data_IF_084552232183
#
_entry.id   IF_084552232183
#
_cell.length_a   1.000
_cell.length_b   1.000
_cell.length_c   1.000
_cell.angle_alpha   90.00
_cell.angle_beta   90.00
_cell.angle_gamma   90.00
#
_symmetry.space_group_name_H-M   'P 1'
#
loop_
_entity.id
_entity.type
_entity.pdbx_description
1 polymer ?
#
# COMPACT_ATOMS: atom_id res chain seq x y z
N UNK A 1 -23.54 -3.32 10.75
CA UNK A 1 -24.02 -5.22 10.81
C UNK A 1 -23.15 -5.90 10.33
N UNK A 2 -22.75 -5.36 9.14
CA UNK A 2 -22.30 -6.59 8.30
C UNK A 2 -20.55 -6.69 9.25
N UNK A 3 -19.93 -5.64 9.69
CA UNK A 3 -19.13 -5.65 10.45
C UNK A 3 -19.06 -6.77 11.69
N UNK A 4 -19.91 -7.27 12.39
CA UNK A 4 -19.72 -7.90 13.21
C UNK A 4 -20.96 -9.29 13.44
N UNK A 5 -21.73 -9.53 11.96
CA UNK A 5 -22.11 -10.39 11.32
C UNK A 5 -21.09 -11.57 11.16
N UNK A 6 -20.38 -11.06 10.40
CA UNK A 6 -19.05 -11.91 9.57
C UNK A 6 -18.39 -12.51 11.08
N UNK A 7 -17.71 -11.98 11.54
CA UNK A 7 -16.84 -12.84 12.37
C UNK A 7 -17.85 -14.07 13.26
N UNK A 8 -18.95 -13.53 13.37
CA UNK A 8 -19.82 -14.11 14.06
C UNK A 8 -20.35 -15.79 13.62
N UNK A 9 -20.52 -15.46 12.04
CA UNK A 9 -21.03 -16.42 10.84
C UNK A 9 -19.90 -17.38 10.63
N UNK A 10 -18.75 -17.20 10.86
CA UNK A 10 -16.82 -17.55 10.65
C UNK A 10 -16.52 -18.11 12.07
N UNK A 11 -17.53 -17.60 13.29
CA UNK A 11 -16.82 -18.38 14.34
C UNK A 11 -16.91 -19.88 15.06
N UNK A 12 -17.78 -20.62 14.32
CA UNK A 12 -18.00 -22.22 13.90
C UNK A 12 -17.01 -22.72 13.47
N UNK A 13 -16.32 -22.43 12.46
CA UNK A 13 -15.17 -22.62 12.11
C UNK A 13 -13.89 -22.99 12.81
N UNK A 14 -12.99 -22.39 13.23
CA UNK A 14 -12.31 -22.61 13.99
C UNK A 14 -12.24 -23.40 15.46
N UNK A 15 -13.75 -23.11 16.06
CA UNK A 15 -14.05 -23.90 17.41
C UNK A 15 -14.78 -25.42 17.63
N UNK A 16 -14.66 -25.50 15.96
CA UNK A 16 -15.07 -27.47 15.78
C UNK A 16 -13.95 -27.94 15.40
N UNK A 17 -12.68 -27.33 14.77
CA UNK A 17 -11.64 -27.92 14.48
C UNK A 17 -10.70 -27.96 15.53
N UNK A 18 -10.44 -26.66 15.82
CA UNK A 18 -9.56 -26.76 17.15
C UNK A 18 -7.92 -26.47 16.47
N UNK A 19 -7.64 -25.95 15.41
CA UNK A 19 -6.06 -26.31 15.31
C UNK A 19 -5.71 -24.84 14.72
N UNK A 20 -4.53 -24.76 14.41
CA UNK A 20 -3.94 -23.03 14.66
C UNK A 20 -4.32 -22.99 12.82
N UNK A 21 -4.04 -23.60 11.76
CA UNK A 21 -4.21 -23.22 10.95
C UNK A 21 -5.69 -22.65 10.70
N UNK A 22 -6.56 -23.37 11.28
CA UNK A 22 -8.30 -22.89 11.34
C UNK A 22 -8.82 -21.86 11.45
N UNK A 23 -8.08 -21.18 12.56
CA UNK A 23 -7.69 -20.02 12.89
C UNK A 23 -6.74 -18.98 12.45
N UNK A 24 -6.17 -19.52 11.55
CA UNK A 24 -5.53 -18.60 10.06
C UNK A 24 -6.07 -18.18 9.16
N UNK A 25 -7.10 -19.53 8.71
CA UNK A 25 -8.32 -19.26 7.68
C UNK A 25 -8.99 -18.40 8.16
N UNK A 26 -9.66 -18.65 9.48
CA UNK A 26 -10.63 -17.62 9.87
C UNK A 26 -10.58 -16.30 9.52
N UNK A 27 -9.01 -15.72 10.37
CA UNK A 27 -8.44 -14.20 10.11
C UNK A 27 -7.98 -14.06 8.58
N UNK A 28 -7.74 -14.80 7.47
CA UNK A 28 -7.89 -14.94 6.27
C UNK A 28 -9.24 -14.51 5.50
N UNK A 29 -10.11 -15.46 5.67
CA UNK A 29 -11.66 -15.33 5.22
C UNK A 29 -12.15 -13.96 5.84
N UNK A 30 -12.32 -13.86 7.33
CA UNK A 30 -12.89 -12.73 7.43
C UNK A 30 -11.89 -11.34 6.71
N UNK A 31 -10.42 -11.04 6.51
CA UNK A 31 -10.30 -10.03 5.48
C UNK A 31 -10.38 -9.75 4.45
N UNK A 32 -10.62 -10.83 3.23
CA UNK A 32 -10.69 -11.07 2.26
C UNK A 32 -12.35 -10.61 2.21
N UNK A 33 -13.44 -10.83 3.10
CA UNK A 33 -14.70 -10.34 3.03
C UNK A 33 -14.56 -8.54 3.02
N UNK A 34 -13.33 -8.07 4.01
CA UNK A 34 -13.51 -6.90 4.20
C UNK A 34 -13.12 -6.17 3.59
N UNK A 35 -12.29 -6.97 2.61
CA UNK A 35 -11.52 -6.47 1.52
C UNK A 35 -12.57 -6.57 0.17
N UNK A 36 -13.33 -7.17 0.13
CA UNK A 36 -14.13 -7.06 -1.35
C UNK A 36 -15.75 -6.30 -1.10
N UNK A 37 -15.76 -5.74 0.33
CA UNK A 37 -16.70 -4.81 0.84
C UNK A 37 -16.71 -3.78 1.22
N UNK A 38 -15.16 -3.40 1.09
CA UNK A 38 -14.84 -1.94 1.44
C UNK A 38 -15.67 -1.58 2.61
N UNK A 39 -15.86 -2.56 4.11
CA UNK A 39 -16.79 -2.00 5.18
C UNK A 39 -15.82 -1.22 6.05
N UNK A 40 -14.42 -1.74 5.88
CA UNK A 40 -13.26 -0.34 6.42
C UNK A 40 -12.20 0.10 5.64
N UNK A 41 -11.84 1.17 5.49
CA UNK A 41 -10.43 1.37 4.93
C UNK A 41 -9.47 0.37 4.84
N UNK A 42 -9.04 -0.08 3.60
CA UNK A 42 -8.16 -0.96 3.03
C UNK A 42 -6.61 -0.46 4.36
N UNK A 43 -6.07 0.16 4.58
CA UNK A 43 -4.97 0.18 5.77
C UNK A 43 -5.48 -0.36 7.38
N UNK A 44 -6.83 -0.46 7.85
CA UNK A 44 -7.46 -0.71 8.78
C UNK A 44 -7.51 -1.96 9.07
N UNK A 45 -8.23 -2.88 7.72
CA UNK A 45 -8.18 -3.87 7.49
C UNK A 45 -6.81 -4.85 7.33
N UNK A 46 -5.76 -3.92 6.59
CA UNK A 46 -4.72 -4.99 6.70
C UNK A 46 -3.77 -4.95 7.76
N UNK A 47 -4.37 -4.15 8.99
CA UNK A 47 -3.61 -3.83 10.40
C UNK A 47 -4.07 -5.14 11.24
N UNK A 48 -5.57 -6.06 10.96
CA UNK A 48 -6.08 -6.63 11.64
C UNK A 48 -4.98 -7.94 11.91
N UNK A 49 -4.31 -8.36 11.08
CA UNK A 49 -3.45 -10.04 11.28
C UNK A 49 -2.52 -9.48 12.65
N UNK A 50 -1.97 -8.43 13.13
CA UNK A 50 -1.28 -7.72 13.65
C UNK A 50 -1.65 -8.10 15.12
N UNK A 51 -2.68 -7.72 15.55
CA UNK A 51 -3.62 -7.98 16.19
C UNK A 51 -3.92 -9.31 16.98
N UNK A 52 -4.62 -9.74 15.86
CA UNK A 52 -4.79 -11.02 15.95
C UNK A 52 -4.64 -12.37 16.03
N UNK A 53 -3.62 -11.89 15.33
CA UNK A 53 -2.40 -13.57 15.09
C UNK A 53 -1.78 -13.72 16.53
N UNK A 54 -1.30 -12.79 17.25
CA UNK A 54 -0.91 -13.06 18.78
C UNK A 54 -1.96 -13.07 19.55
N UNK A 55 -2.87 -12.57 19.74
CA UNK A 55 -4.24 -13.02 20.31
C UNK A 55 -4.67 -14.51 20.32
N UNK A 56 -4.80 -14.73 19.34
CA UNK A 56 -5.50 -16.14 18.40
C UNK A 56 -4.37 -17.46 18.91
N UNK A 57 -2.58 -16.69 19.37
CA UNK A 57 -1.74 -17.85 19.78
C UNK A 57 -1.14 -18.33 18.41
N UNK A 58 -1.38 -18.17 17.05
CA UNK A 58 -1.35 -18.59 15.76
C UNK A 58 0.18 -18.42 15.34
N UNK A 59 0.89 -17.15 15.47
CA UNK A 59 2.16 -16.33 15.66
C UNK A 59 2.69 -15.32 16.58
N UNK A 60 3.62 -15.50 16.71
CA UNK A 60 4.40 -13.93 18.01
C UNK A 60 3.96 -12.94 17.93
N UNK A 61 4.21 -11.59 18.26
CA UNK A 61 3.95 -10.71 18.38
C UNK A 61 4.99 -10.07 17.09
N UNK A 62 6.45 -10.49 17.44
CA UNK A 62 7.88 -10.39 16.80
C UNK A 62 7.68 -10.81 15.37
N UNK A 63 7.22 -12.10 14.96
CA UNK A 63 7.10 -12.55 13.67
C UNK A 63 6.19 -12.14 12.94
N UNK A 64 5.09 -11.49 13.49
CA UNK A 64 3.83 -11.03 12.59
C UNK A 64 4.61 -9.90 12.27
N UNK A 65 5.22 -9.01 13.38
CA UNK A 65 5.65 -7.60 12.81
C UNK A 65 6.84 -7.48 11.92
N UNK A 66 7.63 -8.21 11.78
CA UNK A 66 8.84 -8.94 11.13
C UNK A 66 8.34 -8.89 9.71
N UNK A 67 6.80 -9.77 9.21
CA UNK A 67 6.21 -10.16 7.97
C UNK A 67 5.83 -8.35 7.82
N UNK A 68 4.98 -7.48 8.56
CA UNK A 68 5.00 -6.33 7.78
C UNK A 68 5.93 -5.37 7.55
N UNK A 69 6.89 -5.82 8.16
CA UNK A 69 8.25 -4.68 7.76
C UNK A 69 9.48 -5.04 7.28
N UNK A 70 8.69 -6.09 6.38
CA UNK A 70 9.58 -6.64 5.38
C UNK A 70 10.38 -5.21 4.25
N UNK A 71 11.16 -5.65 3.86
CA UNK A 71 12.33 -4.83 2.69
C UNK A 71 11.56 -4.18 1.70
N UNK A 72 10.42 -4.93 1.38
CA UNK A 72 9.48 -3.82 0.07
C UNK A 72 8.58 -2.45 1.16
N UNK A 73 7.86 -3.08 2.16
CA UNK A 73 7.20 -1.88 2.80
C UNK A 73 8.10 -1.16 3.62
N UNK A 74 9.01 -1.21 3.73
CA UNK A 74 10.33 -0.15 3.58
C UNK A 74 10.82 0.72 2.60
N UNK A 75 10.98 -0.15 1.46
CA UNK A 75 11.19 0.35 0.49
C UNK A 75 10.30 1.38 -0.23
N UNK A 76 9.15 0.92 -0.25
CA UNK A 76 7.61 2.02 -0.34
C UNK A 76 7.58 2.86 0.67
N UNK A 77 8.08 3.24 1.89
CA UNK A 77 8.14 4.27 2.58
C UNK A 77 9.08 5.28 2.41
N UNK A 78 10.00 4.55 1.90
CA UNK A 78 11.67 4.99 1.96
C UNK A 78 10.88 6.11 0.35
N UNK A 79 10.50 5.63 -0.62
CA UNK A 79 10.21 6.62 -1.67
C UNK A 79 9.15 7.46 -1.81
N UNK A 80 7.96 7.21 -0.61
CA UNK A 80 7.08 8.35 -0.57
C UNK A 80 8.01 9.27 0.30
N UNK A 81 9.06 9.11 1.16
CA UNK A 81 9.30 10.38 1.86
C UNK A 81 10.25 11.12 0.55
N UNK A 82 11.14 10.36 0.16
CA UNK A 82 12.03 11.12 -1.35
C UNK A 82 11.49 11.63 -2.25
N UNK A 83 10.31 11.15 -2.92
CA UNK A 83 9.07 11.76 -3.54
C UNK A 83 8.61 13.31 -2.49
N UNK A 84 8.47 12.99 -1.35
CA UNK A 84 7.92 14.64 -0.70
C UNK A 84 9.03 15.58 -0.17
N UNK A 85 10.26 14.73 -0.06
CA UNK A 85 11.20 15.77 0.14
C UNK A 85 12.06 16.20 -1.50
N UNK A 86 11.26 16.01 -2.69
CA UNK A 86 11.71 16.68 -3.98
C UNK A 86 10.61 17.95 -4.29
N UNK A 87 9.40 17.20 -3.35
CA UNK A 87 8.33 18.23 -3.94
C UNK A 87 8.99 19.56 -2.83
N UNK A 88 9.05 19.64 -1.86
CA UNK A 88 9.44 20.49 -0.69
C UNK A 88 10.54 21.16 -1.31
N UNK A 89 11.45 20.50 -1.69
CA UNK A 89 12.87 21.37 -2.59
C UNK A 89 12.61 22.01 -3.74
N UNK A 90 10.94 21.85 -4.15
CA UNK A 90 10.74 22.35 -5.32
C UNK A 90 11.77 21.91 -6.95
N UNK A 91 12.27 21.11 -6.73
CA UNK A 91 13.01 20.86 -8.13
C UNK A 91 12.24 20.68 -9.11
N UNK A 92 11.15 19.89 -9.38
CA UNK A 92 10.20 19.93 -10.02
C UNK A 92 10.42 21.30 -10.81
N UNK A 93 10.19 22.54 -10.67
CA UNK A 93 10.01 23.90 -11.04
C UNK A 93 11.56 24.56 -11.45
N UNK A 94 13.05 24.13 -10.25
CA UNK A 94 13.98 24.17 -11.27
C UNK A 94 14.47 23.20 -12.44
N UNK A 95 14.01 22.16 -12.54
CA UNK A 95 13.87 20.99 -13.92
C UNK A 95 13.43 21.52 -15.18
N UNK A 96 11.72 21.84 -14.81
CA UNK A 96 10.80 22.65 -15.86
C UNK A 96 11.71 23.80 -16.15
N UNK A 97 12.12 24.86 -15.41
CA UNK A 97 12.98 26.12 -15.58
C UNK A 97 14.17 25.76 -16.88
N UNK A 98 14.95 25.41 -15.74
CA UNK A 98 15.76 24.63 -16.66
C UNK A 98 15.84 23.81 -18.22
N UNK A 99 15.11 22.76 -18.13
CA UNK A 99 14.38 22.49 -19.33
C UNK A 99 13.98 23.27 -19.97
N UNK A 100 12.98 24.38 -20.03
CA UNK A 100 12.47 25.34 -21.00
C UNK A 100 13.87 26.20 -21.35
N UNK A 101 14.42 26.26 -20.60
CA UNK A 101 15.69 27.30 -21.05
C UNK A 101 16.69 26.68 -22.34
N UNK A 102 16.54 25.22 -21.91
CA UNK A 102 17.34 24.38 -23.06
C UNK A 102 16.88 23.98 -24.45
N UNK A 103 15.25 23.52 -24.17
CA UNK A 103 15.01 23.29 -25.03
C UNK A 103 14.40 24.11 -25.98
N UNK A 104 14.25 25.16 -25.75
CA UNK A 104 13.49 27.02 -26.59
C UNK A 104 12.08 26.84 -26.55
N UNK A 105 11.41 27.76 -27.08
CA UNK A 105 9.91 27.63 -27.51
C UNK A 105 9.42 26.75 -28.56
N UNK A 106 10.12 25.61 -28.66
CA UNK A 106 9.05 25.27 -30.25
C UNK A 106 8.56 23.40 -29.09
N UNK A 107 7.09 23.82 -29.63
CA UNK A 107 5.94 23.13 -29.10
C UNK A 107 6.33 21.33 -29.20
N UNK A 108 7.17 20.96 -30.01
CA UNK A 108 7.62 19.37 -30.60
C UNK A 108 8.35 19.17 -29.47
N UNK A 109 9.02 19.52 -29.45
CA UNK A 109 10.34 19.77 -28.41
C UNK A 109 10.43 19.65 -26.58
N UNK A 110 9.25 20.46 -26.20
CA UNK A 110 8.65 20.58 -25.23
C UNK A 110 7.67 19.55 -24.74
N UNK A 111 7.06 18.62 -25.62
CA UNK A 111 6.30 17.61 -25.55
C UNK A 111 6.92 16.09 -25.21
N UNK A 112 8.21 16.05 -26.32
CA UNK A 112 9.05 15.63 -26.31
C UNK A 112 9.79 14.86 -24.76
N UNK A 113 10.23 16.17 -24.48
CA UNK A 113 10.37 16.28 -22.95
C UNK A 113 9.82 16.25 -21.96
N UNK A 114 8.77 16.44 -21.93
CA UNK A 114 6.94 16.02 -20.94
C UNK A 114 7.32 14.41 -21.25
N UNK A 115 6.98 13.77 -22.30
CA UNK A 115 7.23 12.75 -22.48
C UNK A 115 8.30 11.82 -21.69
N UNK A 116 9.16 11.67 -22.12
CA UNK A 116 10.76 11.37 -21.46
C UNK A 116 10.54 11.46 -19.93
N UNK A 117 10.68 12.59 -19.07
CA UNK A 117 10.11 12.68 -18.12
C UNK A 117 9.08 11.91 -17.26
N UNK A 118 8.21 11.93 -18.08
CA UNK A 118 7.08 10.85 -17.42
C UNK A 118 7.36 9.33 -17.49
N UNK A 119 7.96 8.72 -18.57
CA UNK A 119 7.87 7.45 -19.14
C UNK A 119 9.38 7.07 -17.32
N UNK A 120 10.14 7.92 -17.34
CA UNK A 120 10.87 7.64 -16.43
C UNK A 120 10.70 8.03 -14.79
N UNK A 121 9.68 8.89 -14.69
CA UNK A 121 8.84 8.38 -13.54
C UNK A 121 8.56 7.50 -13.65
N UNK A 122 7.45 7.08 -14.51
CA UNK A 122 6.44 6.05 -14.44
C UNK A 122 7.56 4.56 -14.23
N UNK A 123 8.70 4.56 -14.54
CA UNK A 123 9.35 3.27 -13.86
C UNK A 123 9.85 3.54 -12.64
N UNK A 124 9.69 4.82 -12.43
CA UNK A 124 10.59 4.70 -10.45
C UNK A 124 9.54 4.97 -9.68
N UNK A 125 8.14 5.10 -10.04
CA UNK A 125 6.52 5.57 -9.21
C UNK A 125 6.26 3.91 -9.36
N UNK A 126 6.58 2.91 -8.50
CA UNK A 126 5.73 1.76 -8.75
C UNK A 126 4.39 1.74 -8.85
N UNK A 127 3.54 0.81 -9.37
CA UNK A 127 2.02 1.18 -9.99
C UNK A 127 1.09 1.72 -8.58
N UNK A 128 1.66 1.54 -7.24
CA UNK A 128 0.60 1.92 -5.81
C UNK A 128 0.78 3.08 -5.50
N UNK A 129 1.77 4.23 -6.32
CA UNK A 129 1.67 5.49 -5.99
C UNK A 129 0.96 6.52 -6.53
N UNK A 130 1.17 5.39 -7.82
CA UNK A 130 -0.18 6.50 -8.86
C UNK A 130 -1.67 6.01 -8.13
N UNK A 131 -2.21 5.08 -7.68
CA UNK A 131 -3.20 4.66 -7.23
C UNK A 131 -3.79 5.59 -6.30
N UNK A 132 -2.67 6.16 -5.11
CA UNK A 132 -2.70 7.09 -3.92
C UNK A 132 -3.10 8.21 -4.58
N UNK A 133 -3.10 8.80 -5.33
CA UNK A 133 -3.04 9.90 -6.17
C UNK A 133 -4.96 10.49 -6.65
N UNK A 134 -5.53 9.22 -6.32
CA UNK A 134 -6.84 9.30 -6.93
C UNK A 134 -7.98 9.03 -5.87
N UNK A 135 -7.58 8.99 -4.75
CA UNK A 135 -8.29 8.88 -3.53
C UNK A 135 -7.80 9.98 -2.91
#
# INVERSE_FOLDING_TARGET
LFLVLVPLCLLPLPLVTGTEEAWCAFVMIWMALYWMTEALPLPVTSFMPVLLFPLMGILSSEDTAKAYLNDIGIMIVSSLIIAGAVETSNLHKRIALKSLLVIGTSNLRLLLGFMLVTMFLSMWIPNTASTMLNE
#
